data_IF_452414587798
#
_entry.id   IF_452414587798
#
_cell.length_a   1.000
_cell.length_b   1.000
_cell.length_c   1.000
_cell.angle_alpha   90.00
_cell.angle_beta   90.00
_cell.angle_gamma   90.00
#
_symmetry.space_group_name_H-M   'P 1'
#
loop_
_entity.id
_entity.type
_entity.pdbx_description
1 polymer ?
#
# COMPACT_ATOMS: atom_id res chain seq x y z
N UNK A 1 -1.93 6.57 9.94
CA UNK A 1 -1.73 7.87 8.53
C UNK A 1 -2.75 7.34 7.29
N UNK A 2 -2.76 6.46 7.16
CA UNK A 2 -3.24 5.79 5.83
C UNK A 2 -4.87 6.16 5.83
N UNK A 3 -5.77 5.19 7.35
CA UNK A 3 -6.87 5.59 7.20
C UNK A 3 -7.73 7.22 7.34
N UNK A 4 -6.82 8.10 7.96
CA UNK A 4 -6.90 9.49 8.10
C UNK A 4 -6.98 9.93 6.47
N UNK A 5 -5.64 9.84 6.21
CA UNK A 5 -5.54 10.37 4.86
C UNK A 5 -6.80 9.82 4.19
N UNK A 6 -6.71 8.48 3.93
CA UNK A 6 -8.12 8.03 2.81
C UNK A 6 -9.31 8.78 3.58
N UNK A 7 -9.81 8.95 4.46
CA UNK A 7 -11.07 9.52 5.16
C UNK A 7 -11.19 10.86 4.48
N UNK A 8 -10.24 11.81 5.09
CA UNK A 8 -9.85 13.08 4.30
C UNK A 8 -10.13 13.15 3.15
N UNK A 9 -8.95 12.56 2.40
CA UNK A 9 -9.08 13.04 0.63
C UNK A 9 -10.69 12.28 0.19
N UNK A 10 -11.30 11.25 0.74
CA UNK A 10 -12.33 11.04 0.20
C UNK A 10 -13.56 12.08 1.01
N UNK A 11 -13.82 12.61 1.37
CA UNK A 11 -14.13 14.16 2.03
C UNK A 11 -13.71 15.01 1.04
N UNK A 12 -12.53 15.23 0.73
CA UNK A 12 -12.56 16.32 -0.47
C UNK A 12 -12.69 15.88 -1.65
N UNK A 13 -12.44 15.19 -2.45
CA UNK A 13 -12.87 14.44 -3.78
C UNK A 13 -14.76 14.73 -3.65
N UNK A 14 -15.41 14.19 -2.31
CA UNK A 14 -16.75 14.52 -2.28
C UNK A 14 -16.84 15.92 -2.73
N UNK A 15 -16.56 16.74 -1.92
CA UNK A 15 -16.64 18.02 -1.82
C UNK A 15 -16.68 18.60 -3.29
N UNK A 16 -15.76 17.86 -3.87
CA UNK A 16 -15.06 19.24 -5.22
C UNK A 16 -16.32 18.67 -6.40
N UNK A 17 -16.58 17.28 -6.37
CA UNK A 17 -17.20 16.85 -7.29
C UNK A 17 -18.70 16.73 -7.36
N UNK A 18 -19.26 17.55 -5.62
CA UNK A 18 -20.50 17.41 -5.34
C UNK A 18 -21.68 17.61 -6.74
N UNK A 19 -21.16 18.59 -7.71
CA UNK A 19 -21.96 18.60 -8.83
C UNK A 19 -21.77 18.14 -9.66
N UNK A 20 -21.27 17.09 -9.89
CA UNK A 20 -20.86 16.07 -11.05
C UNK A 20 -21.86 14.98 -11.63
N UNK A 21 -22.38 15.05 -12.69
CA UNK A 21 -22.86 13.59 -13.12
C UNK A 21 -22.39 12.62 -13.00
N UNK A 22 -22.69 11.66 -12.35
CA UNK A 22 -22.60 10.25 -11.39
C UNK A 22 -21.20 9.25 -13.07
N UNK A 23 -21.88 9.79 -14.41
CA UNK A 23 -21.71 8.97 -15.39
C UNK A 23 -19.83 9.89 -15.76
N UNK A 24 -20.43 11.01 -15.91
CA UNK A 24 -18.75 11.52 -15.96
C UNK A 24 -17.59 11.47 -14.81
N UNK A 25 -17.95 11.15 -13.72
CA UNK A 25 -17.46 10.92 -12.56
C UNK A 25 -17.11 9.82 -12.51
N UNK A 26 -17.17 8.35 -12.82
CA UNK A 26 -17.08 7.28 -12.94
C UNK A 26 -15.82 6.72 -13.86
N UNK A 27 -16.56 7.67 -15.17
CA UNK A 27 -15.42 7.77 -16.17
C UNK A 27 -14.09 8.04 -16.16
N UNK A 28 -13.90 9.44 -15.62
CA UNK A 28 -12.94 10.25 -15.10
C UNK A 28 -12.38 9.65 -14.09
N UNK A 29 -12.85 8.96 -13.05
CA UNK A 29 -12.00 8.14 -11.79
C UNK A 29 -11.16 6.69 -12.21
N UNK A 30 -12.16 6.16 -13.47
CA UNK A 30 -11.28 5.00 -13.84
C UNK A 30 -10.14 5.09 -14.50
N UNK A 31 -9.98 6.70 -15.54
CA UNK A 31 -8.67 6.89 -15.69
C UNK A 31 -7.61 7.16 -14.80
N UNK A 32 -7.77 8.18 -13.95
CA UNK A 32 -7.33 8.33 -12.35
C UNK A 32 -6.98 7.45 -12.36
N UNK A 33 -7.54 6.03 -12.10
CA UNK A 33 -7.08 5.32 -10.87
C UNK A 33 -6.21 4.12 -11.81
N UNK A 34 -6.18 4.40 -13.14
CA UNK A 34 -4.91 3.59 -13.79
C UNK A 34 -3.92 4.51 -13.52
N UNK A 35 -3.53 5.95 -13.61
CA UNK A 35 -2.57 6.96 -12.99
C UNK A 35 -2.36 6.59 -11.45
N UNK A 36 -3.23 6.33 -10.67
CA UNK A 36 -2.79 5.75 -8.84
C UNK A 36 -1.95 4.73 -8.89
N UNK A 37 -2.16 3.84 -9.65
CA UNK A 37 -2.47 2.43 -9.45
C UNK A 37 -1.13 2.06 -9.96
N UNK A 38 -0.34 2.86 -10.93
CA UNK A 38 0.86 3.08 -11.22
C UNK A 38 1.76 3.91 -9.85
N UNK A 39 1.37 4.61 -9.77
CA UNK A 39 1.97 5.59 -8.62
C UNK A 39 2.16 4.71 -7.17
N UNK A 40 0.77 4.14 -7.01
CA UNK A 40 1.11 3.15 -6.11
C UNK A 40 2.03 1.84 -6.04
N UNK A 41 1.95 1.26 -7.36
CA UNK A 41 2.84 0.24 -7.66
C UNK A 41 4.53 0.79 -7.24
N UNK A 42 4.88 2.00 -8.11
CA UNK A 42 6.20 2.07 -7.50
C UNK A 42 6.11 2.63 -6.23
N UNK A 43 5.26 3.24 -5.35
CA UNK A 43 5.81 3.78 -4.39
C UNK A 43 5.63 2.05 -3.01
N UNK A 44 4.95 0.90 -3.37
CA UNK A 44 4.94 -0.25 -2.92
C UNK A 44 6.54 -0.87 -2.96
N UNK A 45 6.70 -1.23 -4.53
CA UNK A 45 7.85 -1.50 -4.61
C UNK A 45 9.10 -1.24 -4.26
N UNK A 46 9.21 0.26 -3.98
CA UNK A 46 10.37 1.06 -4.09
C UNK A 46 10.45 0.75 -2.32
N UNK A 47 9.46 0.61 -1.37
CA UNK A 47 9.62 0.82 0.03
C UNK A 47 9.88 -0.67 0.47
N UNK A 48 9.31 -1.65 -0.28
CA UNK A 48 9.85 -3.07 0.18
C UNK A 48 10.62 -3.73 -0.17
N UNK A 49 11.31 -3.46 -1.86
CA UNK A 49 12.79 -3.63 -2.39
C UNK A 49 13.76 -3.27 -1.37
N UNK A 50 13.64 -1.59 -1.23
CA UNK A 50 14.42 -0.88 -0.20
C UNK A 50 14.98 -2.32 1.09
N UNK A 51 13.93 -2.31 1.92
CA UNK A 51 14.24 -3.20 3.01
C UNK A 51 15.19 -4.43 2.88
N UNK A 52 14.89 -5.26 1.66
CA UNK A 52 15.48 -6.48 1.33
C UNK A 52 16.97 -6.20 0.33
N UNK A 53 16.87 -5.31 0.08
CA UNK A 53 18.17 -4.71 -0.24
C UNK A 53 19.21 -4.08 0.95
N UNK A 54 18.44 -3.20 1.51
CA UNK A 54 19.12 -3.17 2.85
C UNK A 54 20.03 -4.26 3.62
N UNK A 55 18.91 -5.34 3.63
CA UNK A 55 19.43 -6.62 4.55
C UNK A 55 20.89 -6.92 3.94
N UNK A 56 20.48 -7.22 2.28
CA UNK A 56 21.58 -8.34 1.45
C UNK A 56 22.75 -7.55 1.75
N UNK A 57 22.94 -5.78 1.47
CA UNK A 57 23.84 -5.19 1.41
C UNK A 57 24.55 -5.17 3.00
N UNK A 58 24.23 -4.79 4.51
CA UNK A 58 24.39 -5.39 5.45
C UNK A 58 25.10 -6.70 5.27
N UNK A 59 24.58 -7.85 4.83
CA UNK A 59 25.30 -8.55 5.26
C UNK A 59 26.67 -8.90 4.37
N UNK A 60 27.16 -8.32 3.22
CA UNK A 60 27.57 -8.46 2.22
C UNK A 60 28.74 -7.48 3.05
N UNK A 61 28.19 -6.75 3.60
CA UNK A 61 29.53 -5.65 4.49
C UNK A 61 29.71 -6.65 5.31
N UNK A 62 29.21 -7.62 6.17
CA UNK A 62 29.29 -8.61 7.39
C UNK A 62 29.95 -9.50 6.90
N UNK A 63 30.24 -10.16 6.21
CA UNK A 63 31.15 -10.97 5.42
C UNK A 63 32.61 -10.46 5.12
N UNK A 64 32.80 -9.34 4.75
CA UNK A 64 33.47 -8.70 4.23
C UNK A 64 33.86 -8.58 2.43
N UNK A 65 32.49 -8.77 2.21
CA UNK A 65 32.25 -8.67 0.23
C UNK A 65 32.26 -7.35 -0.07
N UNK A 66 32.45 -6.65 0.79
CA UNK A 66 31.67 -4.88 0.37
C UNK A 66 32.47 -4.33 1.27
N UNK A 67 33.29 -2.98 1.21
CA UNK A 67 33.46 -1.65 1.91
C UNK A 67 32.22 -1.28 2.39
N UNK A 68 32.67 -0.69 4.40
CA UNK A 68 31.79 -0.35 5.45
C UNK A 68 31.20 1.08 4.34
N UNK A 69 29.85 1.30 4.58
CA UNK A 69 29.42 2.30 3.58
C UNK A 69 29.04 2.54 2.02
N UNK A 70 29.76 1.02 1.46
CA UNK A 70 29.16 0.94 0.31
C UNK A 70 27.69 1.21 0.17
N UNK A 71 27.12 1.55 -0.93
CA UNK A 71 25.90 1.37 -1.67
C UNK A 71 25.56 0.22 -1.87
N UNK A 72 24.25 0.08 -2.36
CA UNK A 72 23.61 -1.72 -2.77
C UNK A 72 24.34 -1.83 -4.17
N UNK A 73 24.45 -3.01 -4.29
CA UNK A 73 24.93 -3.29 -5.89
C UNK A 73 24.16 -3.64 -6.65
N UNK A 74 24.43 -3.08 -8.48
CA UNK A 74 23.28 -2.98 -9.04
C UNK A 74 23.03 -4.70 -9.42
N UNK A 75 23.25 -5.53 -8.82
CA UNK A 75 22.66 -6.67 -9.03
C UNK A 75 21.71 -7.18 -8.07
N UNK A 76 21.94 -6.44 -6.77
CA UNK A 76 21.02 -6.81 -5.64
C UNK A 76 19.56 -5.85 -6.05
N UNK A 77 19.80 -5.08 -6.80
CA UNK A 77 19.01 -4.09 -7.05
C UNK A 77 17.85 -4.57 -8.28
N UNK A 78 18.62 -5.39 -9.26
CA UNK A 78 17.95 -5.63 -10.04
C UNK A 78 17.36 -7.44 -9.83
N UNK A 79 18.05 -8.11 -9.00
CA UNK A 79 17.33 -9.03 -8.40
C UNK A 79 16.30 -8.67 -7.52
N UNK A 80 16.46 -7.91 -6.53
CA UNK A 80 15.23 -7.52 -5.68
C UNK A 80 14.11 -6.84 -6.58
N UNK A 81 14.09 -6.07 -7.58
CA UNK A 81 12.97 -5.60 -8.07
C UNK A 81 12.32 -6.97 -9.10
N UNK A 82 12.97 -8.22 -9.72
CA UNK A 82 12.30 -8.79 -10.58
C UNK A 82 11.88 -9.79 -10.02
N UNK A 83 12.54 -10.35 -8.22
CA UNK A 83 11.77 -11.16 -7.43
C UNK A 83 10.81 -10.64 -7.35
N UNK A 84 10.63 -9.68 -7.18
CA UNK A 84 9.23 -8.87 -5.90
C UNK A 84 7.97 -8.48 -7.32
N UNK A 85 8.59 -8.60 -8.78
CA UNK A 85 7.06 -8.60 -9.38
C UNK A 85 7.09 -9.74 -9.81
N UNK A 86 7.84 -10.68 -9.75
CA UNK A 86 7.11 -11.79 -10.18
C UNK A 86 6.72 -12.31 -8.88
N UNK A 87 6.93 -12.15 -7.76
CA UNK A 87 5.84 -12.78 -6.39
C UNK A 87 4.43 -11.97 -5.96
N UNK A 88 4.56 -10.58 -6.36
CA UNK A 88 3.43 -9.85 -6.88
C UNK A 88 2.41 -10.26 -7.97
N UNK A 89 3.06 -10.44 -9.23
CA UNK A 89 1.96 -11.15 -10.29
C UNK A 89 1.65 -12.18 -9.60
N UNK A 90 1.93 -13.08 -9.29
CA UNK A 90 1.83 -14.49 -8.92
C UNK A 90 0.85 -14.32 -8.03
N UNK A 91 1.30 -14.07 -6.25
CA UNK A 91 0.92 -13.90 -5.06
C UNK A 91 -0.49 -12.80 -5.22
N UNK A 92 -0.71 -11.70 -5.89
CA UNK A 92 -1.32 -10.33 -5.50
C UNK A 92 -2.70 -10.20 -5.83
N UNK A 93 -3.60 -11.29 -6.81
CA UNK A 93 -4.69 -11.70 -6.83
C UNK A 93 -5.69 -12.02 -5.65
N UNK A 94 -4.95 -13.07 -4.46
CA UNK A 94 -5.18 -13.23 -3.66
C UNK A 94 -5.71 -12.41 -2.66
N UNK A 95 -4.82 -11.46 -2.74
CA UNK A 95 -4.53 -10.40 -1.61
C UNK A 95 -5.94 -9.01 -1.87
N UNK A 96 -5.53 -8.98 -3.19
CA UNK A 96 -6.90 -7.75 -3.88
C UNK A 96 -8.19 -8.51 -3.70
N UNK A 97 -8.35 -9.44 -3.95
CA UNK A 97 -10.04 -10.10 -3.77
C UNK A 97 -10.23 -10.39 -1.84
N UNK A 98 -9.09 -10.36 -1.10
CA UNK A 98 -9.88 -10.34 0.22
C UNK A 98 -9.75 -8.55 0.50
N UNK A 99 -8.93 -7.53 0.05
CA UNK A 99 -8.91 -6.61 0.38
C UNK A 99 -10.01 -5.71 -0.43
N UNK A 100 -9.98 -5.82 -1.86
CA UNK A 100 -11.07 -5.06 -2.50
C UNK A 100 -12.15 -5.30 -2.66
N UNK A 101 -12.52 -6.61 -2.04
CA UNK A 101 -14.33 -6.54 -1.68
C UNK A 101 -14.66 -7.31 -0.70
N UNK A 102 -13.55 -7.97 0.13
CA UNK A 102 -13.98 -8.25 1.97
C UNK A 102 -14.43 -7.55 2.46
N UNK A 103 -13.46 -5.94 2.55
CA UNK A 103 -13.71 -5.24 3.59
C UNK A 103 -14.21 -4.34 3.25
N UNK A 104 -14.87 -3.30 1.61
CA UNK A 104 -15.70 -2.53 1.55
C UNK A 104 -15.87 -3.38 -0.08
N UNK A 105 -17.18 -2.71 -1.42
CA UNK A 105 -16.91 -2.70 -2.36
C UNK A 105 -16.71 -1.78 -2.67
N UNK A 106 -15.32 -1.83 -3.23
CA UNK A 106 -14.63 -0.51 -4.34
C UNK A 106 -15.18 -0.03 -5.12
N UNK A 107 -15.10 1.29 -5.45
CA UNK A 107 -15.78 1.88 -6.86
C UNK A 107 -14.86 2.37 -6.90
N UNK A 108 -14.58 2.69 -8.27
CA UNK A 108 -13.61 3.41 -8.61
C UNK A 108 -12.86 4.87 -8.09
N UNK A 109 -14.17 5.83 -8.01
CA UNK A 109 -13.30 6.70 -7.22
C UNK A 109 -12.55 6.26 -5.28
N UNK A 110 -13.42 5.35 -5.16
CA UNK A 110 -12.44 5.00 -3.55
C UNK A 110 -11.27 4.14 -4.07
N UNK A 111 -11.24 3.59 -5.28
CA UNK A 111 -10.02 2.93 -5.44
C UNK A 111 -8.85 3.94 -5.40
N UNK A 112 -9.48 5.19 -6.63
CA UNK A 112 -8.73 5.87 -6.89
C UNK A 112 -7.58 6.83 -5.26
N UNK A 113 -9.24 7.13 -4.53
CA UNK A 113 -8.51 7.74 -3.33
C UNK A 113 -7.53 6.89 -2.24
N UNK A 114 -8.40 5.73 -2.23
CA UNK A 114 -7.43 4.96 -1.12
C UNK A 114 -5.68 4.42 -1.80
N UNK A 115 -5.53 4.41 -3.02
CA UNK A 115 -4.50 3.95 -3.93
C UNK A 115 -3.47 5.23 -3.65
N UNK A 116 -3.83 6.97 -3.96
CA UNK A 116 -3.43 7.80 -3.79
C UNK A 116 -2.82 8.34 -2.49
N UNK A 117 -3.62 8.13 -1.62
CA UNK A 117 -3.57 8.38 -0.07
C UNK A 117 -2.09 7.37 0.40
N UNK A 118 -2.80 5.89 0.07
CA UNK A 118 -1.58 5.19 0.52
C UNK A 118 -0.26 5.01 -0.41
N UNK A 119 -0.23 5.58 -1.70
CA UNK A 119 1.05 5.59 -2.21
C UNK A 119 1.82 6.88 -1.88
N UNK A 120 1.11 8.56 -1.45
CA UNK A 120 1.54 9.68 -0.90
C UNK A 120 1.87 8.86 0.88
N UNK A 121 1.32 8.29 1.45
CA UNK A 121 1.56 7.67 3.14
C UNK A 121 2.96 7.12 2.92
N UNK A 122 2.65 5.87 1.76
CA UNK A 122 4.53 5.40 2.08
C UNK A 122 5.64 6.19 1.69
N UNK A 123 5.20 6.89 0.57
CA UNK A 123 6.49 7.65 -0.11
C UNK A 123 6.83 8.72 1.38
N UNK A 124 6.13 9.44 1.80
CA UNK A 124 6.33 9.98 2.99
C UNK A 124 7.07 9.32 4.29
N UNK A 125 6.83 7.94 4.73
CA UNK A 125 7.29 7.64 5.47
C UNK A 125 8.90 7.23 4.97
N UNK A 126 8.74 6.66 3.78
CA UNK A 126 10.25 6.31 2.62
C UNK A 126 11.03 7.72 2.67
N UNK A 127 10.73 8.88 2.57
CA UNK A 127 11.74 9.49 2.96
C UNK A 127 12.06 9.91 4.10
N UNK A 128 11.52 9.97 5.10
CA UNK A 128 11.68 9.82 6.60
C UNK A 128 12.64 8.84 7.11
N UNK A 129 12.97 7.78 5.90
CA UNK A 129 13.90 6.34 6.18
C UNK A 129 12.93 5.29 7.26
N UNK A 130 11.68 5.63 7.52
CA UNK A 130 10.54 5.05 8.07
C UNK A 130 10.16 3.85 7.60
N UNK A 131 10.40 2.79 8.22
CA UNK A 131 9.46 1.36 7.47
C UNK A 131 8.50 1.41 8.09
N UNK A 132 7.34 0.91 6.82
CA UNK A 132 6.27 0.65 7.10
C UNK A 132 5.54 -0.78 6.37
N UNK A 133 4.93 -1.04 7.05
CA UNK A 133 4.27 -2.20 6.00
C UNK A 133 3.17 -1.43 5.32
N UNK A 134 3.34 -1.83 3.72
CA UNK A 134 2.41 -1.45 2.61
C UNK A 134 1.06 -1.91 2.43
N UNK A 135 1.00 -3.20 3.16
CA UNK A 135 -0.16 -3.33 3.24
C UNK A 135 -1.00 -3.30 4.61
N UNK A 136 -0.79 -2.71 5.19
CA UNK A 136 -1.67 -2.20 6.34
C UNK A 136 -1.99 -0.87 5.79
N UNK A 137 -1.04 -0.03 4.96
CA UNK A 137 -1.08 1.63 5.29
C UNK A 137 -2.19 1.29 3.66
N UNK A 138 -2.15 0.35 2.85
CA UNK A 138 -3.26 0.24 2.19
C UNK A 138 -4.70 -0.14 2.44
N UNK A 139 -4.85 -1.28 3.36
CA UNK A 139 -5.99 -1.74 3.99
C UNK A 139 -6.84 -0.91 4.64
N UNK A 140 -5.71 0.24 5.67
CA UNK A 140 -6.32 1.35 6.52
C UNK A 140 -6.65 2.43 5.63
N UNK A 141 -6.68 2.63 4.73
CA UNK A 141 -6.79 3.34 3.39
C UNK A 141 -7.58 3.24 2.86
N UNK A 142 -7.86 1.86 2.67
CA UNK A 142 -9.30 1.47 2.34
C UNK A 142 -10.53 1.55 3.28
N UNK A 143 -10.22 0.93 4.35
CA UNK A 143 -11.22 1.22 5.43
C UNK A 143 -11.31 2.92 5.38
N UNK A 144 -11.12 3.58 5.54
CA UNK A 144 -10.60 5.17 5.89
C UNK A 144 -11.69 5.90 4.70
N UNK A 145 -11.26 5.16 3.57
CA UNK A 145 -12.27 6.02 2.58
C UNK A 145 -13.48 5.58 2.74
N UNK A 146 -13.55 4.10 2.86
CA UNK A 146 -15.04 3.46 3.19
C UNK A 146 -15.74 4.14 3.85
N UNK A 147 -15.35 4.46 4.74
CA UNK A 147 -15.80 5.30 6.49
C UNK A 147 -16.29 6.58 6.12
N UNK A 148 -15.36 7.02 5.33
CA UNK A 148 -15.87 8.63 4.53
C UNK A 148 -17.25 8.57 4.04
N UNK A 149 -17.42 7.12 2.85
CA UNK A 149 -18.54 6.71 2.36
C UNK A 149 -19.66 6.69 2.92
N UNK A 150 -19.46 6.09 4.29
CA UNK A 150 -20.52 5.68 5.54
C UNK A 150 -19.86 4.59 6.70
N UNK A 151 -20.23 4.79 7.61
CA UNK A 151 -19.61 3.73 8.73
C UNK A 151 -19.94 2.65 8.17
N UNK A 152 -21.25 2.23 8.17
CA UNK A 152 -21.71 1.05 7.80
C UNK A 152 -21.44 0.60 6.51
N UNK A 153 -20.46 1.00 5.75
CA UNK A 153 -20.28 0.28 4.26
C UNK A 153 -19.18 -0.27 4.51
N UNK A 154 -18.55 -0.44 5.46
CA UNK A 154 -17.05 -0.98 5.69
C UNK A 154 -17.48 -2.03 6.62
N UNK A 155 -17.00 -3.72 6.67
CA UNK A 155 -17.08 -4.76 7.38
C UNK A 155 -15.92 -4.85 8.46
N UNK A 156 -16.78 -4.34 9.40
CA UNK A 156 -15.72 -3.91 10.41
C UNK A 156 -15.56 -5.17 11.43
N UNK A 157 -16.53 -6.57 10.94
CA UNK A 157 -15.28 -7.63 11.46
C UNK A 157 -14.66 -8.27 10.68
N UNK A 158 -14.62 -8.03 9.27
CA UNK A 158 -13.40 -8.20 8.85
C UNK A 158 -12.03 -7.38 8.65
N UNK A 159 -12.77 -5.96 9.00
CA UNK A 159 -11.26 -5.11 9.44
C UNK A 159 -10.72 -5.55 10.98
N UNK A 160 -11.79 -5.73 12.13
CA UNK A 160 -10.98 -6.48 13.19
C UNK A 160 -10.02 -7.40 13.24
N UNK A 161 -10.42 -8.75 12.47
CA UNK A 161 -10.00 -9.65 12.23
C UNK A 161 -8.60 -9.67 11.36
N UNK A 162 -8.58 -8.43 10.34
CA UNK A 162 -7.22 -8.27 9.90
C UNK A 162 -5.88 -7.66 10.90
N UNK A 163 -6.77 -6.56 11.81
CA UNK A 163 -6.12 -6.10 12.95
C UNK A 163 -5.53 -7.17 13.68
N UNK A 164 -6.57 -7.70 13.81
CA UNK A 164 -5.94 -8.71 15.47
C UNK A 164 -4.74 -9.70 14.23
N UNK A 165 -5.02 -10.05 13.16
CA UNK A 165 -3.79 -10.81 12.52
C UNK A 165 -2.45 -10.02 12.44
N UNK A 166 -2.15 -8.47 12.32
CA UNK A 166 -0.98 -8.03 12.52
C UNK A 166 -0.28 -7.93 14.06
N UNK A 167 -1.08 -8.05 15.24
CA UNK A 167 -0.76 -7.75 16.34
C UNK A 167 -0.74 -9.36 16.82
N UNK A 168 -0.92 -10.19 16.08
CA UNK A 168 -0.36 -12.05 16.43
C UNK A 168 1.09 -12.02 15.95
N UNK A 169 1.38 -11.69 14.27
CA UNK A 169 2.55 -11.97 13.28
C UNK A 169 3.87 -11.20 14.22
N UNK A 170 3.57 -10.08 15.06
CA UNK A 170 4.67 -10.14 15.89
C UNK A 170 5.51 -10.91 16.34
N UNK A 171 4.56 -11.58 17.56
CA UNK A 171 4.77 -12.08 18.78
C UNK A 171 5.30 -13.65 17.89
N UNK A 172 4.55 -14.30 17.15
CA UNK A 172 4.86 -15.28 16.22
C UNK A 172 6.10 -15.65 15.20
N UNK A 173 6.45 -14.22 14.91
CA UNK A 173 7.71 -14.33 14.33
C UNK A 173 8.90 -14.20 15.09
N UNK A 174 8.61 -13.88 16.20
CA UNK A 174 9.75 -13.67 17.51
C UNK A 174 9.73 -14.74 18.18
N UNK A 175 8.85 -15.72 18.19
CA UNK A 175 9.11 -17.20 18.77
C UNK A 175 9.68 -18.09 17.55
N UNK A 176 10.02 -17.94 16.18
CA UNK A 176 10.45 -18.70 15.34
C UNK A 176 12.12 -17.91 14.90
#
# INVERSE_FOLDING_TARGET
IGLVLGFFLMKVVFELFANWTCHHTTTLFHQLQIVSSLFMAFSHGSNDAQKTMGIITMALIGVGMLPGGAGVPLWAKVFCATTMALGTAIGGRRIMKTVGSGVTRLEPVMGFVSQTSSAIAIQVMTALAAPVSTTQVVTTAVMGSGAAKGFKKVHWGLAKSIVRAWFVTLPATMLL
#
